data_IF_264031634007
#
_entry.id   IF_264031634007
#
_cell.length_a   1.000
_cell.length_b   1.000
_cell.length_c   1.000
_cell.angle_alpha   90.00
_cell.angle_beta   90.00
_cell.angle_gamma   90.00
#
_symmetry.space_group_name_H-M   'P 1'
#
loop_
_entity.id
_entity.type
_entity.pdbx_description
1 polymer ?
#
# COMPACT_ATOMS: atom_id res chain seq x y z
N UNK A 1 15.10 30.56 9.75
CA UNK A 1 15.13 29.29 10.25
C UNK A 1 13.48 29.01 10.01
N UNK A 2 12.87 28.51 8.79
CA UNK A 2 11.75 28.28 8.23
C UNK A 2 11.42 26.67 8.92
N UNK A 3 10.44 26.72 10.11
CA UNK A 3 10.11 25.31 10.04
C UNK A 3 8.89 24.79 8.78
N UNK A 4 9.04 24.35 7.90
CA UNK A 4 7.98 23.72 7.01
C UNK A 4 8.00 22.40 7.47
N UNK A 5 6.72 22.79 8.71
CA UNK A 5 5.90 21.24 8.82
C UNK A 5 4.38 22.08 9.40
N UNK A 6 3.34 22.66 8.78
CA UNK A 6 2.31 22.92 9.21
C UNK A 6 1.57 22.82 8.02
N UNK A 7 1.13 21.52 6.92
CA UNK A 7 -0.16 22.06 6.02
C UNK A 7 -0.69 20.97 5.57
N UNK A 8 -1.06 19.78 6.21
CA UNK A 8 -2.02 19.03 6.30
C UNK A 8 -3.50 19.24 7.12
N UNK A 9 -3.34 19.32 7.74
CA UNK A 9 -4.61 19.44 9.02
C UNK A 9 -5.31 21.03 8.18
N UNK A 10 -4.42 22.12 8.57
CA UNK A 10 -4.89 23.43 7.89
C UNK A 10 -5.36 23.27 6.55
N UNK A 11 -5.17 22.92 5.50
CA UNK A 11 -5.23 22.49 4.11
C UNK A 11 -6.41 22.00 4.08
N UNK A 12 -6.81 20.66 4.53
CA UNK A 12 -7.99 19.74 5.05
C UNK A 12 -9.25 20.98 5.47
N UNK A 13 -8.73 21.67 6.77
CA UNK A 13 -9.82 22.52 7.23
C UNK A 13 -10.22 23.59 6.50
N UNK A 14 -9.59 23.86 5.74
CA UNK A 14 -10.02 25.45 4.69
C UNK A 14 -10.72 24.68 3.87
N UNK A 15 -10.31 23.41 3.12
CA UNK A 15 -10.95 22.91 2.08
C UNK A 15 -12.56 22.15 2.41
N UNK A 16 -12.96 22.13 3.85
CA UNK A 16 -14.07 21.45 4.24
C UNK A 16 -14.87 23.13 5.17
N UNK A 17 -14.01 23.99 4.90
CA UNK A 17 -14.72 25.59 5.34
C UNK A 17 -15.24 25.78 3.58
N UNK A 18 -14.83 25.68 2.66
CA UNK A 18 -14.92 25.88 1.59
C UNK A 18 -16.21 25.32 0.71
N UNK A 19 -16.38 24.06 0.64
CA UNK A 19 -16.76 22.66 0.07
C UNK A 19 -17.49 21.58 1.02
N UNK A 20 -17.57 22.17 2.31
CA UNK A 20 -17.80 21.13 2.93
C UNK A 20 -17.00 19.77 3.07
N UNK A 21 -17.63 18.64 3.28
CA UNK A 21 -17.55 17.30 3.73
C UNK A 21 -17.15 16.49 2.82
N UNK A 22 -17.58 17.16 0.96
CA UNK A 22 -17.48 16.32 -0.17
C UNK A 22 -16.05 16.59 -0.65
N UNK A 23 -15.54 17.95 0.12
CA UNK A 23 -13.95 18.72 -0.26
C UNK A 23 -13.12 17.66 0.18
N UNK A 24 -13.31 16.78 1.37
CA UNK A 24 -12.38 15.81 2.14
C UNK A 24 -12.58 14.07 1.33
N UNK A 25 -13.07 14.69 0.30
CA UNK A 25 -13.79 13.09 -0.24
C UNK A 25 -12.42 12.54 -1.14
N UNK A 26 -11.93 11.08 -0.44
CA UNK A 26 -10.15 10.98 -1.87
C UNK A 26 -10.57 10.98 -2.77
N UNK A 27 -9.51 12.01 -3.69
CA UNK A 27 -9.33 12.02 -4.77
C UNK A 27 -8.89 10.69 -5.34
N UNK A 28 -9.24 10.10 -5.04
CA UNK A 28 -8.55 8.91 -5.77
C UNK A 28 -6.73 8.23 -4.78
N UNK A 29 -6.48 7.12 -5.58
CA UNK A 29 -4.85 6.70 -5.30
C UNK A 29 -4.21 8.21 -5.77
N UNK A 30 -3.70 8.59 -4.93
CA UNK A 30 -2.21 9.77 -5.38
C UNK A 30 -0.77 9.12 -5.42
N UNK A 31 -0.84 7.85 -5.24
CA UNK A 31 0.66 7.36 -5.81
C UNK A 31 0.52 6.60 -7.00
N UNK A 32 1.41 5.81 -7.41
CA UNK A 32 1.71 5.18 -8.63
C UNK A 32 0.99 4.10 -8.59
N UNK A 33 0.14 3.96 -9.79
CA UNK A 33 -0.76 2.36 -9.92
C UNK A 33 -0.02 1.63 -9.31
N UNK A 34 -0.43 0.52 -9.29
CA UNK A 34 -0.18 -0.55 -8.90
C UNK A 34 0.37 -1.51 -9.76
N UNK A 35 1.94 -1.63 -9.51
CA UNK A 35 3.15 -2.26 -10.49
C UNK A 35 2.63 -3.70 -10.79
N UNK A 36 2.02 -4.45 -10.28
CA UNK A 36 1.54 -5.59 -10.25
C UNK A 36 -0.30 -5.63 -10.94
N UNK A 37 0.20 -6.52 -12.29
CA UNK A 37 -1.50 -6.66 -12.25
C UNK A 37 -2.43 -7.72 -11.97
N UNK A 38 -3.75 -7.74 -12.03
CA UNK A 38 -4.44 -8.63 -11.68
C UNK A 38 -3.92 -9.74 -11.46
N UNK A 39 -3.25 -10.42 -12.30
CA UNK A 39 -2.86 -11.76 -13.05
C UNK A 39 -1.92 -12.27 -11.67
N UNK A 40 -0.85 -11.15 -11.28
CA UNK A 40 0.24 -11.25 -10.87
C UNK A 40 -0.34 -11.41 -9.04
N UNK A 41 -1.47 -10.84 -8.84
CA UNK A 41 -1.96 -10.52 -7.72
C UNK A 41 -2.57 -11.77 -7.65
N UNK A 42 -3.31 -12.46 -8.36
CA UNK A 42 -3.90 -13.94 -7.74
C UNK A 42 -2.98 -14.52 -7.81
N UNK A 43 -1.96 -14.82 -8.87
CA UNK A 43 -1.07 -15.76 -8.14
C UNK A 43 -0.16 -15.87 -7.23
N UNK A 44 0.37 -14.39 -6.71
CA UNK A 44 0.79 -14.21 -5.17
C UNK A 44 -0.33 -14.45 -4.09
N UNK A 45 -1.02 -14.26 -4.40
CA UNK A 45 -2.07 -14.92 -3.50
C UNK A 45 -2.21 -16.42 -3.21
N UNK A 46 -2.66 -17.03 -4.39
CA UNK A 46 -2.04 -18.62 -4.39
C UNK A 46 -0.93 -19.06 -3.84
N UNK A 47 0.32 -18.62 -3.77
CA UNK A 47 1.42 -18.79 -3.41
C UNK A 47 1.84 -18.56 -2.03
N UNK A 48 0.90 -17.54 -1.43
CA UNK A 48 1.09 -16.96 -0.04
C UNK A 48 0.15 -18.56 0.57
N UNK A 49 -1.05 -18.74 0.23
CA UNK A 49 -2.07 -19.23 0.59
C UNK A 49 -1.10 -21.16 1.11
N UNK A 50 -0.16 -21.21 0.05
CA UNK A 50 0.47 -22.28 0.49
C UNK A 50 1.52 -22.58 1.46
N UNK A 51 1.73 -21.10 2.08
CA UNK A 51 2.41 -20.56 2.85
C UNK A 51 4.17 -21.36 2.76
N UNK A 52 4.72 -21.20 3.54
CA UNK A 52 6.42 -20.63 3.28
C UNK A 52 7.25 -22.13 3.41
N UNK A 53 6.50 -22.80 3.79
CA UNK A 53 6.42 -24.31 3.98
C UNK A 53 6.78 -24.94 2.44
N UNK A 54 5.61 -24.42 1.69
CA UNK A 54 5.57 -25.06 0.31
C UNK A 54 6.71 -24.29 -0.21
N UNK A 55 7.62 -23.35 -0.39
CA UNK A 55 8.35 -22.39 -0.75
C UNK A 55 10.05 -22.79 -0.38
N UNK A 56 10.20 -23.96 0.33
CA UNK A 56 11.62 -24.31 1.06
C UNK A 56 11.72 -23.42 2.26
N UNK A 57 11.05 -22.74 3.41
CA UNK A 57 10.87 -21.77 4.40
C UNK A 57 10.42 -22.68 5.40
N UNK A 58 10.78 -23.76 5.29
CA UNK A 58 10.17 -24.78 6.52
C UNK A 58 10.38 -24.72 7.96
N UNK A 59 11.70 -24.38 8.29
CA UNK A 59 12.26 -24.21 9.64
C UNK A 59 11.49 -23.16 10.64
N UNK A 60 11.47 -21.17 9.47
CA UNK A 60 10.90 -20.70 10.21
C UNK A 60 9.55 -20.25 9.77
N UNK A 61 9.15 -20.82 8.94
CA UNK A 61 7.14 -20.44 8.61
C UNK A 61 7.17 -18.61 8.06
N UNK A 62 8.04 -18.34 7.91
CA UNK A 62 7.60 -16.58 7.85
C UNK A 62 7.82 -16.02 6.51
N UNK A 63 6.48 -15.35 5.95
CA UNK A 63 6.79 -14.08 4.88
C UNK A 63 7.51 -13.44 5.55
N UNK A 64 8.52 -12.60 4.34
CA UNK A 64 9.61 -11.70 4.53
C UNK A 64 9.45 -11.07 3.58
N UNK A 65 9.70 -9.06 3.51
CA UNK A 65 9.83 -8.52 2.21
C UNK A 65 10.48 -9.29 1.04
N UNK A 66 11.54 -9.83 1.31
CA UNK A 66 12.70 -10.72 0.39
C UNK A 66 12.02 -11.88 -0.42
N UNK A 67 11.25 -12.96 0.53
CA UNK A 67 10.70 -13.48 0.38
C UNK A 67 9.51 -13.68 -0.85
N UNK A 68 8.70 -12.27 -0.48
CA UNK A 68 7.61 -12.12 -1.03
C UNK A 68 8.51 -11.21 -2.43
N UNK A 69 8.99 -10.27 -2.25
CA UNK A 69 9.99 -10.03 -3.90
C UNK A 69 10.45 -11.26 -4.29
N UNK A 70 10.62 -12.24 -3.87
CA UNK A 70 10.82 -13.57 -5.29
C UNK A 70 10.04 -13.91 -5.74
N UNK A 71 8.83 -13.92 -4.96
CA UNK A 71 7.32 -14.15 -5.44
C UNK A 71 6.68 -13.90 -6.58
N UNK A 72 6.88 -12.32 -6.62
CA UNK A 72 6.33 -11.23 -7.54
C UNK A 72 7.68 -10.73 -8.51
N UNK A 73 8.77 -11.17 -8.36
CA UNK A 73 9.66 -10.46 -9.74
C UNK A 73 9.15 -11.56 -11.20
#
# INVERSE_FOLDING_TARGET
>A
MECHRRRSANRWYRAWQASGIEALASKGPGGDKCRLDEARLARLRAELARGPAAHGYAEDQRWTLARIADLIA
#
